data_IF_571274215876
#
_entry.id   IF_571274215876
#
_cell.length_a   1.000
_cell.length_b   1.000
_cell.length_c   1.000
_cell.angle_alpha   90.00
_cell.angle_beta   90.00
_cell.angle_gamma   90.00
#
_symmetry.space_group_name_H-M   'P 1'
#
loop_
_entity.id
_entity.type
_entity.pdbx_description
1 polymer ?
#
# COMPACT_ATOMS: atom_id res chain seq x y z
N UNK A 1 -38.08 21.00 22.07
CA UNK A 1 -36.35 20.84 21.76
C UNK A 1 -36.00 22.41 20.94
N UNK A 2 -34.30 22.52 20.91
CA UNK A 2 -34.41 23.76 20.40
C UNK A 2 -34.28 23.70 18.81
N UNK A 3 -34.54 24.93 18.37
CA UNK A 3 -34.42 24.59 16.68
C UNK A 3 -33.40 24.73 16.35
N UNK A 4 -32.15 25.17 16.47
CA UNK A 4 -30.78 25.28 15.82
C UNK A 4 -30.49 24.05 16.48
N UNK A 5 -30.57 23.11 17.20
CA UNK A 5 -30.13 21.85 17.98
C UNK A 5 -30.87 21.12 16.86
N UNK A 6 -31.87 21.09 16.53
CA UNK A 6 -32.78 20.30 15.34
C UNK A 6 -31.69 20.73 14.09
N UNK A 7 -31.47 21.68 13.34
CA UNK A 7 -30.71 21.89 12.68
C UNK A 7 -29.55 21.21 12.49
N UNK A 8 -28.92 21.54 13.86
CA UNK A 8 -27.54 20.90 13.88
C UNK A 8 -27.66 19.49 13.54
N UNK A 9 -28.36 18.77 14.04
CA UNK A 9 -28.82 17.28 14.16
C UNK A 9 -28.63 16.90 13.10
N UNK A 10 -29.65 17.40 12.05
CA UNK A 10 -30.19 17.07 10.54
C UNK A 10 -29.32 17.76 10.14
N UNK A 11 -28.74 18.39 9.95
CA UNK A 11 -26.92 18.39 9.04
C UNK A 11 -25.90 17.30 9.23
N UNK A 12 -25.95 16.77 10.99
CA UNK A 12 -25.05 16.09 10.96
C UNK A 12 -25.13 14.64 10.54
N UNK A 13 -26.83 14.21 10.54
CA UNK A 13 -27.16 12.77 10.01
C UNK A 13 -26.80 13.05 8.58
N UNK A 14 -27.13 13.71 8.02
CA UNK A 14 -27.09 14.25 6.56
C UNK A 14 -25.17 13.86 5.88
N UNK A 15 -24.47 14.38 6.85
CA UNK A 15 -23.15 14.49 6.90
C UNK A 15 -22.85 12.50 6.87
N UNK A 16 -23.25 12.25 7.87
CA UNK A 16 -22.85 10.94 8.36
C UNK A 16 -23.28 9.98 7.35
N UNK A 17 -24.65 10.08 6.72
CA UNK A 17 -24.99 9.00 5.88
C UNK A 17 -24.59 9.08 4.39
N UNK A 18 -24.23 10.95 3.58
CA UNK A 18 -23.19 11.10 3.06
C UNK A 18 -22.11 10.14 2.78
N UNK A 19 -21.23 10.38 4.21
CA UNK A 19 -19.68 9.56 4.45
C UNK A 19 -19.90 7.93 4.35
N UNK A 20 -21.05 7.77 4.79
CA UNK A 20 -21.54 5.99 5.01
C UNK A 20 -21.67 5.27 3.43
N UNK A 21 -22.46 6.31 2.47
CA UNK A 21 -22.11 5.72 1.38
C UNK A 21 -20.65 6.27 0.49
N UNK A 22 -20.22 7.37 1.00
CA UNK A 22 -19.35 7.26 0.29
C UNK A 22 -18.33 5.97 0.28
N UNK A 23 -17.67 5.43 1.66
CA UNK A 23 -17.15 4.52 1.86
C UNK A 23 -17.58 3.29 1.36
N UNK A 24 -19.02 3.03 1.50
CA UNK A 24 -19.00 1.79 0.57
C UNK A 24 -19.12 1.89 -0.61
N UNK A 25 -19.58 3.07 -1.34
CA UNK A 25 -18.51 3.32 -2.74
C UNK A 25 -17.01 3.08 -3.57
N UNK A 26 -16.78 3.17 -2.30
CA UNK A 26 -15.11 2.95 -2.72
C UNK A 26 -15.16 1.47 -1.84
N UNK A 27 -15.29 1.10 -1.31
CA UNK A 27 -15.12 -0.74 -0.93
C UNK A 27 -15.68 -1.10 -2.03
N UNK A 28 -17.01 -1.01 -2.72
CA UNK A 28 -17.37 -1.69 -3.85
C UNK A 28 -16.51 -1.20 -5.29
N UNK A 29 -15.60 -0.24 -5.11
CA UNK A 29 -15.69 -0.32 -6.31
C UNK A 29 -14.02 -1.06 -6.32
N UNK A 30 -13.25 -0.81 -4.85
CA UNK A 30 -11.83 -1.37 -4.94
C UNK A 30 -12.07 -3.58 -4.99
N UNK A 31 -13.35 -3.93 -4.48
CA UNK A 31 -13.36 -5.20 -5.23
C UNK A 31 -13.83 -5.64 -6.30
N UNK A 32 -14.06 -4.81 -7.30
CA UNK A 32 -14.30 -4.56 -8.23
C UNK A 32 -15.76 -4.92 -8.90
N UNK A 33 -16.48 -4.54 -7.95
CA UNK A 33 -18.04 -4.89 -7.65
C UNK A 33 -18.82 -3.41 -8.12
N UNK A 34 -18.74 -3.07 -9.27
CA UNK A 34 -18.68 -1.84 -10.29
C UNK A 34 -19.31 -2.40 -11.76
N UNK A 35 -20.54 -1.23 -12.45
CA UNK A 35 -20.38 -1.27 -13.38
C UNK A 35 -19.59 -0.31 -14.38
N UNK A 36 -19.52 -0.47 -15.37
CA UNK A 36 -18.43 0.26 -16.32
C UNK A 36 -19.38 1.57 -17.50
N UNK A 37 -19.15 2.56 -17.52
CA UNK A 37 -20.30 3.59 -18.15
C UNK A 37 -18.73 4.03 -18.68
N UNK A 38 -19.30 3.92 -20.00
CA UNK A 38 -18.05 4.29 -21.45
C UNK A 38 -18.39 5.64 -21.54
N UNK A 39 -16.99 6.28 -22.29
CA UNK A 39 -17.11 7.80 -22.73
C UNK A 39 -17.49 7.24 -24.23
N UNK A 40 -18.81 8.33 -24.66
CA UNK A 40 -18.89 8.77 -25.93
C UNK A 40 -17.37 9.36 -26.49
N UNK A 41 -17.01 9.61 -26.23
CA UNK A 41 -15.70 10.50 -26.29
C UNK A 41 -14.79 9.87 -26.43
N UNK A 42 -13.64 9.21 -26.90
CA UNK A 42 -12.62 8.77 -27.27
C UNK A 42 -11.16 8.94 -26.42
N UNK A 43 -11.17 10.28 -26.19
CA UNK A 43 -10.58 10.67 -25.12
C UNK A 43 -10.52 11.28 -23.36
N UNK A 44 -9.49 11.05 -22.97
CA UNK A 44 -9.21 10.99 -21.40
C UNK A 44 -10.35 12.54 -21.02
N UNK A 45 -11.40 12.29 -20.25
CA UNK A 45 -11.59 12.95 -18.99
C UNK A 45 -11.76 13.23 -17.74
N UNK A 46 -11.97 14.07 -16.76
CA UNK A 46 -12.02 13.96 -15.50
C UNK A 46 -13.22 12.53 -15.31
N UNK A 47 -14.62 13.19 -15.86
CA UNK A 47 -15.60 12.31 -15.79
C UNK A 47 -15.19 10.96 -15.81
N UNK A 48 -14.40 9.97 -17.17
CA UNK A 48 -14.15 8.52 -17.14
C UNK A 48 -12.49 8.97 -17.34
N UNK A 49 -11.99 9.02 -16.40
CA UNK A 49 -11.33 8.40 -15.89
C UNK A 49 -9.73 7.47 -16.32
N UNK A 50 -10.95 5.88 -16.35
CA UNK A 50 -10.31 4.71 -16.74
C UNK A 50 -10.63 4.64 -17.79
N UNK A 51 -8.82 3.56 -18.65
CA UNK A 51 -8.77 2.91 -19.92
C UNK A 51 -9.27 1.46 -20.18
N UNK A 52 -9.70 1.07 -21.22
CA UNK A 52 -9.54 -0.57 -21.40
C UNK A 52 -9.29 -0.58 -23.13
N UNK A 53 -8.84 -1.50 -23.01
CA UNK A 53 -8.14 -1.61 -24.45
C UNK A 53 -8.85 -2.97 -25.10
N UNK A 54 -9.91 -3.03 -25.91
CA UNK A 54 -11.02 -4.15 -25.90
C UNK A 54 -10.15 -4.73 -27.47
N UNK A 55 -9.08 -5.44 -27.50
CA UNK A 55 -8.78 -6.90 -28.16
C UNK A 55 -9.61 -6.93 -29.39
N UNK A 56 -10.63 -7.13 -29.27
CA UNK A 56 -11.52 -7.67 -30.86
C UNK A 56 -11.46 -6.78 -31.39
N UNK A 57 -11.89 -5.42 -30.82
CA UNK A 57 -12.19 -3.91 -31.71
C UNK A 57 -11.11 -3.34 -31.84
N UNK A 58 -9.90 -3.21 -31.35
CA UNK A 58 -8.48 -2.88 -31.56
C UNK A 58 -8.76 -1.29 -30.90
N UNK A 59 -9.96 -0.83 -30.17
CA UNK A 59 -10.28 0.26 -29.76
C UNK A 59 -9.88 0.26 -28.27
N UNK A 60 -9.28 1.76 -27.56
CA UNK A 60 -9.34 2.20 -26.47
C UNK A 60 -10.82 2.72 -25.94
N UNK A 61 -11.47 2.53 -24.93
CA UNK A 61 -12.41 3.02 -24.30
C UNK A 61 -12.05 3.82 -22.80
N UNK A 62 -12.56 4.78 -22.86
CA UNK A 62 -12.64 5.46 -21.39
C UNK A 62 -14.04 4.97 -20.13
N UNK A 63 -13.95 5.02 -19.70
CA UNK A 63 -14.52 4.95 -18.77
C UNK A 63 -14.81 5.36 -17.12
N UNK A 64 -16.26 5.26 -16.32
CA UNK A 64 -16.36 5.47 -15.01
C UNK A 64 -16.87 3.96 -14.39
N UNK A 65 -16.51 4.30 -13.09
CA UNK A 65 -16.77 3.16 -12.13
C UNK A 65 -18.16 3.60 -11.66
N UNK A 66 -19.16 2.80 -11.71
CA UNK A 66 -20.40 2.84 -10.85
C UNK A 66 -20.84 1.94 -10.16
N UNK A 67 -20.23 2.22 -8.91
CA UNK A 67 -20.80 0.74 -7.64
C UNK A 67 -22.04 0.31 -7.73
N UNK A 68 -22.03 -0.99 -7.74
CA UNK A 68 -23.54 -1.63 -8.19
C UNK A 68 -24.26 -1.08 -6.87
N UNK A 69 -25.30 -1.19 -6.93
CA UNK A 69 -26.53 -0.94 -5.78
C UNK A 69 -27.01 -2.12 -4.81
N UNK A 70 -26.37 -1.93 -3.76
CA UNK A 70 -26.60 -3.36 -2.45
C UNK A 70 -27.47 -2.71 -1.60
N UNK A 71 -28.12 -3.69 -0.84
CA UNK A 71 -28.68 -3.36 0.28
C UNK A 71 -27.42 -3.22 1.66
N UNK A 72 -28.02 -2.91 2.82
CA UNK A 72 -27.18 -2.96 3.77
C UNK A 72 -26.97 -4.54 4.29
N UNK A 73 -28.02 -5.67 4.20
CA UNK A 73 -27.42 -6.80 4.40
C UNK A 73 -26.42 -7.53 3.27
N UNK A 74 -26.78 -6.75 2.02
CA UNK A 74 -25.45 -7.28 1.28
C UNK A 74 -24.04 -7.18 1.47
N UNK A 75 -23.98 -5.70 2.00
CA UNK A 75 -23.20 -4.79 2.25
C UNK A 75 -22.13 -5.43 3.51
N UNK A 76 -23.10 -5.83 4.01
CA UNK A 76 -22.61 -6.57 5.66
C UNK A 76 -22.25 -8.17 5.72
N UNK A 77 -22.72 -8.69 4.33
CA UNK A 77 -22.08 -9.83 3.98
C UNK A 77 -20.79 -10.10 2.76
N UNK A 78 -20.84 -9.06 2.28
CA UNK A 78 -19.82 -8.41 1.02
C UNK A 78 -18.13 -8.36 2.36
N UNK A 79 -18.37 -7.34 3.26
CA UNK A 79 -17.80 -7.59 4.32
C UNK A 79 -16.72 -8.65 5.09
N UNK A 80 -17.98 -9.40 4.96
CA UNK A 80 -17.18 -10.85 6.00
C UNK A 80 -16.33 -11.55 5.16
N UNK A 81 -16.15 -11.52 4.13
CA UNK A 81 -15.56 -11.98 2.75
C UNK A 81 -14.28 -11.44 1.98
N UNK A 82 -14.46 -9.89 2.19
CA UNK A 82 -13.80 -9.00 1.50
C UNK A 82 -12.17 -8.62 2.74
N UNK A 83 -12.99 -8.76 4.12
CA UNK A 83 -11.74 -9.11 4.94
C UNK A 83 -10.92 -9.65 5.11
N UNK A 84 -11.65 -11.41 4.20
CA UNK A 84 -10.48 -12.47 4.11
C UNK A 84 -9.63 -12.39 2.93
N UNK A 85 -10.19 -11.58 1.85
CA UNK A 85 -9.69 -10.72 0.81
C UNK A 85 -8.56 -9.95 0.94
N UNK A 86 -9.07 -8.54 1.94
CA UNK A 86 -7.86 -7.79 2.08
C UNK A 86 -7.43 -8.41 3.12
N UNK A 87 -7.07 -9.25 4.25
CA UNK A 87 -6.07 -10.07 4.64
C UNK A 87 -4.92 -11.01 4.15
N UNK A 88 -5.53 -11.04 2.57
CA UNK A 88 -4.63 -11.89 1.53
C UNK A 88 -3.74 -11.03 0.85
N UNK A 89 -4.59 -9.36 0.79
CA UNK A 89 -3.68 -8.35 0.40
C UNK A 89 -3.36 -7.22 1.17
N UNK A 90 -3.64 -7.06 2.83
CA UNK A 90 -3.26 -6.37 3.98
C UNK A 90 -1.43 -6.83 4.16
N UNK A 91 -0.97 -8.20 3.13
CA UNK A 91 0.04 -8.58 3.22
C UNK A 91 0.93 -7.35 1.93
N UNK A 92 0.06 -6.63 0.98
CA UNK A 92 0.07 -6.19 0.18
C UNK A 92 -0.55 -4.71 -0.21
N UNK A 93 -0.37 -3.93 0.59
CA UNK A 93 -0.86 -2.57 -0.02
C UNK A 93 -1.85 -1.91 0.55
N UNK A 94 -1.66 -0.47 1.60
CA UNK A 94 -0.90 0.72 1.37
C UNK A 94 -1.03 1.48 2.60
N UNK A 95 0.04 2.07 2.35
CA UNK A 95 0.24 3.46 3.39
C UNK A 95 1.31 3.91 2.17
N UNK A 96 1.00 5.19 1.27
CA UNK A 96 1.39 6.48 0.68
C UNK A 96 2.96 6.32 0.44
N UNK A 97 3.01 5.78 -0.67
CA UNK A 97 4.08 6.33 -1.77
C UNK A 97 5.48 5.77 -1.27
N UNK A 98 5.31 4.82 -0.48
CA UNK A 98 6.68 3.72 -0.42
C UNK A 98 7.29 2.77 -0.92
N UNK A 99 7.80 2.70 -1.83
CA UNK A 99 8.37 1.83 -2.38
C UNK A 99 8.01 0.44 -1.19
N UNK A 100 7.10 -0.41 -1.49
CA UNK A 100 7.68 -1.96 -0.66
C UNK A 100 8.73 -2.42 -0.88
N UNK A 101 9.40 -2.37 -2.05
CA UNK A 101 10.64 -3.40 -2.74
C UNK A 101 11.80 -2.41 -1.68
N UNK A 102 11.61 -0.65 -1.72
CA UNK A 102 13.08 -0.34 -0.90
C UNK A 102 12.93 -0.47 0.22
N UNK A 103 11.72 -0.64 0.75
CA UNK A 103 11.20 -0.50 2.39
C UNK A 103 11.63 -2.22 2.57
N UNK A 104 11.26 -3.29 1.94
CA UNK A 104 12.07 -4.75 2.35
C UNK A 104 13.83 -4.63 2.59
N UNK A 105 14.18 -3.88 1.27
CA UNK A 105 15.85 -3.23 1.52
C UNK A 105 16.34 -2.87 2.33
N UNK A 106 15.46 -1.71 3.06
CA UNK A 106 15.85 -1.33 4.23
C UNK A 106 15.70 -1.90 5.48
N UNK A 107 14.56 -2.66 5.42
CA UNK A 107 14.45 -3.95 6.70
C UNK A 107 15.67 -4.56 7.10
N UNK A 108 16.26 -5.40 5.84
CA UNK A 108 17.16 -6.63 5.09
C UNK A 108 17.98 -5.67 6.03
N UNK A 109 18.62 -4.62 5.63
CA UNK A 109 19.81 -4.23 5.71
C UNK A 109 19.74 -3.96 7.12
N UNK A 110 18.72 -3.32 8.07
CA UNK A 110 19.06 -3.43 9.23
C UNK A 110 19.10 -4.67 10.21
N UNK A 111 18.55 -5.59 9.53
CA UNK A 111 18.34 -6.98 10.33
C UNK A 111 19.67 -7.36 10.40
N UNK A 112 20.45 -6.92 9.10
CA UNK A 112 22.09 -7.62 8.81
C UNK A 112 23.28 -6.79 9.61
N UNK A 113 22.80 -5.51 9.88
CA UNK A 113 23.76 -4.77 10.61
C UNK A 113 23.17 -5.00 12.45
N UNK A 114 22.16 -5.95 12.95
CA UNK A 114 22.03 -6.41 14.48
C UNK A 114 22.55 -7.59 14.37
N UNK A 115 22.17 -8.82 13.07
CA UNK A 115 22.97 -9.98 13.03
C UNK A 115 24.20 -10.09 13.21
N UNK A 116 24.90 -9.14 12.25
CA UNK A 116 26.06 -9.15 12.32
C UNK A 116 27.02 -8.14 13.43
N UNK A 117 26.61 -7.84 14.39
CA UNK A 117 26.71 -6.85 15.43
C UNK A 117 26.71 -8.62 16.37
N UNK A 118 26.19 -9.31 16.34
CA UNK A 118 25.71 -10.19 17.40
C UNK A 118 26.79 -11.74 17.14
N UNK A 119 27.14 -11.71 15.80
CA UNK A 119 27.71 -12.75 15.14
C UNK A 119 29.46 -12.37 14.98
N UNK A 120 29.34 -11.02 15.12
CA UNK A 120 30.86 -10.08 15.44
C UNK A 120 31.27 -10.41 17.24
N UNK A 121 30.09 -10.45 18.34
CA UNK A 121 30.58 -11.04 19.22
C UNK A 121 30.95 -12.16 19.89
N UNK A 122 30.11 -13.17 19.45
CA UNK A 122 29.84 -14.84 19.08
C UNK A 122 31.39 -15.02 19.26
N UNK A 123 31.80 -14.75 17.64
CA UNK A 123 33.36 -15.47 16.89
C UNK A 123 34.11 -14.59 17.35
N UNK A 124 34.13 -13.39 18.30
CA UNK A 124 35.42 -12.72 18.79
C UNK A 124 35.44 -13.39 20.24
N UNK A 125 34.54 -14.08 21.05
CA UNK A 125 34.76 -14.85 21.82
C UNK A 125 35.30 -16.31 21.86
N UNK A 126 34.82 -16.67 20.17
CA UNK A 126 35.12 -18.32 20.00
C UNK A 126 36.44 -18.38 19.31
N UNK A 127 37.02 -17.77 18.71
CA UNK A 127 38.42 -17.51 18.53
C UNK A 127 39.59 -17.31 19.02
N UNK A 128 39.47 -16.47 20.25
CA UNK A 128 40.56 -16.67 20.77
C UNK A 128 40.65 -16.54 22.42
N UNK A 129 41.76 -16.79 23.05
CA UNK A 129 41.84 -16.94 24.37
C UNK A 129 41.34 -15.82 25.35
N UNK A 130 40.83 -14.58 24.92
CA UNK A 130 40.31 -13.31 25.15
C UNK A 130 39.24 -12.90 24.09
N UNK A 131 38.24 -11.79 24.13
CA UNK A 131 37.59 -11.63 23.11
C UNK A 131 38.52 -10.83 22.15
N UNK A 132 38.25 -11.67 20.74
CA UNK A 132 39.01 -10.82 19.76
C UNK A 132 38.34 -9.47 18.85
N UNK A 133 39.21 -8.47 19.57
CA UNK A 133 38.56 -7.61 18.66
C UNK A 133 38.80 -7.13 17.30
N UNK A 134 40.10 -7.89 17.12
CA UNK A 134 39.87 -8.14 15.48
C UNK A 134 39.21 -8.56 14.42
N UNK A 135 39.01 -9.78 15.29
CA UNK A 135 37.85 -10.78 14.69
C UNK A 135 36.51 -10.20 14.36
N UNK A 136 36.32 -9.31 15.76
CA UNK A 136 34.61 -8.81 15.71
C UNK A 136 34.63 -7.59 15.01
N UNK A 137 35.61 -7.05 14.45
CA UNK A 137 35.99 -5.59 13.91
C UNK A 137 35.74 -5.93 12.58
N UNK A 138 36.34 -7.10 12.00
CA UNK A 138 36.53 -7.32 10.54
C UNK A 138 34.85 -8.23 10.22
N UNK A 139 34.19 -8.65 11.31
CA UNK A 139 32.74 -9.01 11.02
C UNK A 139 31.59 -7.95 10.62
N UNK A 140 32.09 -7.15 12.02
CA UNK A 140 31.51 -5.82 11.83
C UNK A 140 31.66 -4.43 10.49
N UNK A 141 32.49 -4.32 9.94
CA UNK A 141 33.03 -4.13 8.45
C UNK A 141 32.29 -4.75 7.84
N UNK A 142 32.59 -6.36 7.42
CA UNK A 142 31.93 -6.75 6.50
C UNK A 142 30.12 -6.34 6.72
N UNK A 143 29.41 -6.53 7.77
CA UNK A 143 28.02 -6.28 7.99
C UNK A 143 27.73 -4.93 7.38
N UNK A 144 28.43 -4.06 8.06
CA UNK A 144 28.35 -2.55 7.81
C UNK A 144 28.68 -2.38 6.12
N UNK A 145 29.21 -2.73 5.43
CA UNK A 145 29.62 -2.82 4.14
C UNK A 145 28.61 -3.16 3.37
N UNK A 146 28.00 -4.21 3.50
CA UNK A 146 26.91 -4.70 2.64
C UNK A 146 25.59 -4.37 2.92
N UNK A 147 25.07 -3.95 4.80
CA UNK A 147 24.26 -3.36 4.83
C UNK A 147 23.81 -1.66 4.08
N UNK A 148 24.95 -1.08 4.14
CA UNK A 148 25.53 0.45 3.34
C UNK A 148 25.00 -0.18 2.06
N UNK A 149 25.84 -1.05 1.42
CA UNK A 149 25.49 -1.16 -0.24
C UNK A 149 24.07 -1.58 -0.67
N UNK A 150 23.04 -2.52 0.34
CA UNK A 150 21.83 -2.29 0.42
C UNK A 150 20.95 -1.34 0.24
N UNK A 151 21.16 -0.33 1.19
CA UNK A 151 20.61 0.84 1.48
C UNK A 151 20.65 1.62 0.47
N UNK A 152 21.78 1.78 -0.29
CA UNK A 152 22.33 2.77 -1.93
C UNK A 152 21.68 2.31 -2.69
N UNK A 153 21.20 0.62 -2.51
CA UNK A 153 20.08 0.48 -3.89
C UNK A 153 18.57 0.30 -3.46
N UNK A 154 18.30 0.49 -2.27
CA UNK A 154 16.96 1.15 -1.72
C UNK A 154 16.56 2.91 -2.16
N UNK A 155 17.60 3.46 -1.99
CA UNK A 155 17.60 4.97 -2.08
C UNK A 155 17.10 5.10 -4.11
N UNK A 156 17.89 4.36 -4.45
CA UNK A 156 17.66 4.31 -5.75
C UNK A 156 16.41 3.90 -6.37
N UNK A 157 16.12 2.60 -6.00
CA UNK A 157 14.72 2.03 -6.32
C UNK A 157 13.86 3.55 -5.92
N UNK A 158 13.65 4.03 -4.83
CA UNK A 158 12.92 5.02 -3.74
C UNK A 158 12.78 6.12 -4.93
N UNK A 159 13.65 6.94 -5.56
CA UNK A 159 14.23 7.75 -6.46
C UNK A 159 13.45 7.49 -8.12
N UNK A 160 13.92 5.95 -8.51
CA UNK A 160 13.64 5.61 -9.62
C UNK A 160 11.32 5.56 -9.61
N UNK A 161 11.26 5.11 -8.54
CA UNK A 161 9.78 4.75 -8.69
C UNK A 161 9.40 6.65 -8.22
N UNK A 162 9.58 7.60 -8.16
CA UNK A 162 9.27 8.39 -7.30
C UNK A 162 9.50 9.32 -8.92
N UNK A 163 10.08 9.29 -9.85
CA UNK A 163 10.24 9.69 -10.88
C UNK A 163 9.22 8.97 -12.01
N UNK A 164 9.09 7.96 -11.72
CA UNK A 164 7.51 6.81 -12.84
C UNK A 164 6.30 7.13 -12.56
N UNK A 165 6.08 7.51 -11.11
CA UNK A 165 4.86 8.15 -10.61
C UNK A 165 4.86 9.83 -10.66
N UNK A 166 5.39 10.40 -11.06
CA UNK A 166 5.52 11.63 -11.61
C UNK A 166 4.74 11.59 -13.43
#
# INVERSE_FOLDING_TARGET
>A
MNQRVQEFINQQKIQAEYNKNMEKAKVLNDLGLYDKEYSENPAWSEKYPEYEYDQVTHQGKYFRKIPISVTDEEYAEILKYSNIAINQDENNGTKSGSNSIATVFTVIAVIIFIAGFFVGLFLGEEIGYKFSIGVASICWGSSFLSGMLMLGFAEIIKLLNAIKNK
#
